data_IF_183318846855
#
_entry.id   IF_183318846855
#
_cell.length_a   1.000
_cell.length_b   1.000
_cell.length_c   1.000
_cell.angle_alpha   90.00
_cell.angle_beta   90.00
_cell.angle_gamma   90.00
#
_symmetry.space_group_name_H-M   'P 1'
#
loop_
_entity.id
_entity.type
_entity.pdbx_description
1 polymer ?
#
# COMPACT_ATOMS: atom_id res chain seq x y z
N UNK A 1 -10.31 10.53 -15.19
CA UNK A 1 -9.19 11.14 -13.74
C UNK A 1 -9.10 10.68 -12.63
N UNK A 2 -10.02 9.47 -12.06
CA UNK A 2 -10.21 9.40 -10.68
C UNK A 2 -8.97 8.01 -10.45
N UNK A 3 -8.51 7.46 -11.55
CA UNK A 3 -7.48 6.12 -11.27
C UNK A 3 -6.04 7.58 -10.46
N UNK A 4 -5.88 8.44 -11.68
CA UNK A 4 -4.70 8.83 -11.57
C UNK A 4 -4.58 9.88 -10.16
N UNK A 5 -5.96 10.42 -9.64
CA UNK A 5 -6.13 11.12 -8.76
C UNK A 5 -5.79 10.08 -7.24
N UNK A 6 -6.44 8.78 -7.73
CA UNK A 6 -5.95 7.74 -6.34
C UNK A 6 -4.74 7.38 -5.82
N UNK A 7 -4.46 7.01 -7.30
CA UNK A 7 -2.42 7.04 -7.42
C UNK A 7 -1.95 8.23 -7.20
N UNK A 8 -1.92 9.14 -6.97
CA UNK A 8 -1.05 10.11 -6.23
C UNK A 8 -1.57 10.24 -5.06
N UNK A 9 -2.68 10.13 -4.68
CA UNK A 9 -2.88 10.34 -3.23
C UNK A 9 -2.16 9.03 -2.46
N UNK A 10 -2.36 7.69 -2.89
CA UNK A 10 -1.56 6.87 -2.26
C UNK A 10 0.19 7.17 -2.29
N UNK A 11 0.36 7.14 -3.24
CA UNK A 11 2.23 7.69 -3.49
C UNK A 11 2.01 8.74 -2.43
N UNK A 12 1.48 9.76 -2.35
CA UNK A 12 1.87 10.44 -1.95
C UNK A 12 1.83 10.13 0.20
N UNK A 13 1.04 9.70 0.14
CA UNK A 13 0.69 8.79 1.81
C UNK A 13 1.93 8.03 1.99
N UNK A 14 2.37 7.40 1.22
CA UNK A 14 3.84 6.60 0.94
C UNK A 14 4.74 7.50 1.08
N UNK A 15 4.99 8.58 0.68
CA UNK A 15 6.07 9.55 1.05
C UNK A 15 5.89 10.06 2.69
N UNK A 16 4.89 10.11 2.94
CA UNK A 16 4.60 10.55 4.49
C UNK A 16 4.88 9.86 5.36
N UNK A 17 4.37 8.39 5.18
CA UNK A 17 4.22 7.80 6.09
C UNK A 17 5.08 6.71 6.08
N UNK A 18 5.37 6.02 4.87
CA UNK A 18 6.36 4.83 4.60
C UNK A 18 7.96 5.34 4.69
N UNK A 19 8.23 6.19 4.70
CA UNK A 19 9.91 6.54 4.34
C UNK A 19 10.04 6.78 6.07
N UNK A 20 9.38 7.52 7.12
CA UNK A 20 9.50 6.86 8.42
C UNK A 20 10.14 5.98 9.17
N UNK A 21 9.66 5.18 8.56
CA UNK A 21 10.35 3.65 9.14
C UNK A 21 11.91 3.66 8.46
N UNK A 22 12.52 3.69 7.36
CA UNK A 22 13.47 4.01 6.96
C UNK A 22 14.23 4.98 7.41
N UNK A 23 13.93 6.43 7.83
CA UNK A 23 14.83 7.40 8.64
C UNK A 23 14.63 6.78 9.89
N UNK A 24 13.77 6.41 10.48
CA UNK A 24 14.91 5.60 11.83
C UNK A 24 15.32 4.67 11.76
N UNK A 25 15.51 4.04 10.82
CA UNK A 25 16.46 2.58 10.77
C UNK A 25 17.57 3.20 10.88
N UNK A 26 18.03 4.73 9.61
CA UNK A 26 19.14 4.80 8.87
C UNK A 26 19.40 5.98 10.31
N UNK A 27 18.40 6.62 11.23
CA UNK A 27 18.80 7.73 12.06
C UNK A 27 19.63 6.26 13.17
N UNK A 28 19.50 5.32 13.39
CA UNK A 28 19.87 4.37 14.35
C UNK A 28 21.16 3.29 14.16
N UNK A 29 21.51 3.58 12.94
CA UNK A 29 22.42 2.68 12.18
C UNK A 29 23.53 3.95 11.85
N UNK A 30 23.44 5.14 11.54
CA UNK A 30 24.51 5.86 11.51
C UNK A 30 24.56 7.09 12.69
N UNK A 31 23.89 6.52 13.88
CA UNK A 31 24.09 7.66 15.35
C UNK A 31 25.33 6.25 15.85
N UNK A 32 26.51 7.21 16.22
CA UNK A 32 27.42 5.79 17.10
C UNK A 32 26.51 5.11 18.06
N UNK A 33 27.41 4.09 18.64
CA UNK A 33 26.69 2.80 19.68
C UNK A 33 26.55 3.27 20.96
N UNK A 34 25.42 4.36 20.66
CA UNK A 34 25.02 4.93 21.92
C UNK A 34 23.64 3.88 22.53
N UNK A 35 23.84 3.26 23.42
CA UNK A 35 22.40 2.08 24.28
C UNK A 35 21.58 3.23 24.19
N UNK A 36 21.37 4.32 24.15
CA UNK A 36 19.86 4.97 24.02
C UNK A 36 19.37 5.10 22.99
N UNK A 37 19.95 4.65 21.74
CA UNK A 37 19.37 4.65 20.53
C UNK A 37 18.72 3.61 20.39
N UNK A 38 18.81 1.84 20.84
CA UNK A 38 17.91 0.78 20.66
C UNK A 38 16.68 1.06 21.03
N UNK A 39 15.40 1.94 21.33
CA UNK A 39 14.41 2.73 21.31
C UNK A 39 14.07 3.16 19.70
N UNK A 40 14.95 3.66 19.28
CA UNK A 40 14.63 4.34 18.03
C UNK A 40 14.34 3.11 17.01
N UNK A 41 15.14 2.05 17.12
CA UNK A 41 15.16 0.61 16.47
C UNK A 41 13.86 -0.34 16.41
N UNK A 42 13.57 -0.49 17.49
CA UNK A 42 12.07 -1.12 17.82
C UNK A 42 11.17 -0.55 17.23
N UNK A 43 11.52 0.80 18.10
CA UNK A 43 9.82 1.77 17.16
C UNK A 43 9.96 1.88 15.76
N UNK A 44 11.38 2.32 15.29
CA UNK A 44 11.16 2.34 13.68
C UNK A 44 10.84 0.93 13.01
N UNK A 45 11.10 -0.05 13.52
CA UNK A 45 10.72 -1.78 12.77
C UNK A 45 9.26 -1.76 13.31
N UNK A 46 8.43 -1.18 14.08
CA UNK A 46 7.27 -1.67 14.68
C UNK A 46 6.77 -0.60 13.92
N UNK A 47 6.96 0.46 13.16
CA UNK A 47 6.26 1.37 12.47
C UNK A 47 6.34 0.89 11.11
N UNK A 48 7.51 0.76 10.38
CA UNK A 48 7.65 -0.01 9.29
C UNK A 48 6.66 -1.40 8.88
N UNK A 49 6.56 -2.42 9.83
CA UNK A 49 6.03 -3.08 9.58
C UNK A 49 4.29 -3.12 9.93
N UNK A 50 3.67 -1.98 10.81
CA UNK A 50 2.49 -1.40 10.74
C UNK A 50 2.11 -0.77 9.44
N UNK A 51 3.14 -0.35 8.73
CA UNK A 51 3.08 0.74 7.24
C UNK A 51 2.98 -0.48 6.39
N UNK A 52 4.11 -1.69 5.95
CA UNK A 52 3.36 -2.45 5.59
C UNK A 52 2.13 -3.43 5.20
N UNK A 53 1.75 -4.30 6.83
CA UNK A 53 0.45 -4.49 6.70
C UNK A 53 -0.92 -3.44 6.54
N UNK A 54 -0.74 -2.38 6.70
CA UNK A 54 -1.72 -0.95 6.12
C UNK A 54 -1.78 -0.96 4.58
N UNK A 55 -0.52 -1.03 3.87
CA UNK A 55 -0.37 -1.25 2.38
C UNK A 55 -0.89 -2.05 2.33
N UNK A 56 -0.79 -3.46 2.48
CA UNK A 56 -1.51 -4.75 2.47
C UNK A 56 -2.99 -4.98 2.70
N UNK A 57 -3.41 -4.47 4.13
CA UNK A 57 -5.04 -4.23 3.77
C UNK A 57 -5.54 -3.43 3.12
N UNK A 58 -5.04 -2.10 2.49
CA UNK A 58 -5.66 -1.65 1.64
C UNK A 58 -5.33 -2.00 0.08
N UNK A 59 -4.19 -2.75 0.22
CA UNK A 59 -4.74 -3.76 -1.53
C UNK A 59 -5.49 -4.44 -1.20
N UNK A 60 -5.69 -5.36 -0.17
CA UNK A 60 -6.76 -6.27 -0.28
C UNK A 60 -8.26 -5.77 -0.34
N UNK A 61 -8.15 -5.08 0.37
CA UNK A 61 -10.20 -4.45 0.23
C UNK A 61 -9.93 -3.48 -1.16
N UNK A 62 -9.18 -2.81 -1.95
CA UNK A 62 -9.28 -3.01 -3.34
C UNK A 62 -9.76 -3.70 -4.42
N UNK A 63 -8.59 -5.29 -3.48
CA UNK A 63 -9.53 -5.85 -4.88
C UNK A 63 -11.04 -6.77 -5.21
N UNK A 64 -11.50 -6.56 -3.25
CA UNK A 64 -12.85 -7.35 -3.41
C UNK A 64 -13.88 -6.43 -4.05
N UNK A 65 -13.92 -5.17 -4.48
CA UNK A 65 -14.42 -4.20 -5.12
C UNK A 65 -14.78 -3.95 -6.50
N UNK A 66 -13.76 -4.81 -7.19
CA UNK A 66 -14.26 -4.80 -8.39
C UNK A 66 -14.73 -6.15 -9.09
N UNK A 67 -15.88 -6.07 -9.87
CA UNK A 67 -16.18 -7.03 -10.59
C UNK A 67 -15.78 -6.10 -12.01
N UNK A 68 -14.99 -7.37 -12.44
CA UNK A 68 -14.49 -6.07 -13.87
C UNK A 68 -15.90 -5.92 -14.98
N UNK A 69 -16.20 -4.74 -14.50
CA UNK A 69 -17.30 -4.47 -16.07
C UNK A 69 -16.83 -4.62 -17.30
N UNK A 70 -15.68 -5.19 -17.60
CA UNK A 70 -15.46 -5.77 -18.98
C UNK A 70 -15.59 -7.02 -18.87
N UNK A 71 -15.69 -8.12 -17.40
CA UNK A 71 -16.29 -9.51 -17.26
C UNK A 71 -17.84 -9.21 -17.53
N UNK A 72 -18.32 -8.70 -17.06
CA UNK A 72 -20.12 -7.81 -17.38
C UNK A 72 -20.61 -7.72 -18.79
N UNK A 73 -19.86 -7.14 -19.54
CA UNK A 73 -20.07 -6.92 -20.81
C UNK A 73 -19.32 -7.83 -21.70
N UNK A 74 -18.10 -8.65 -21.50
CA UNK A 74 -18.01 -9.82 -22.03
C UNK A 74 -19.05 -11.06 -21.86
N UNK A 75 -19.66 -11.23 -20.70
CA UNK A 75 -20.85 -12.23 -20.52
C UNK A 75 -21.74 -11.82 -21.14
N UNK A 76 -22.08 -10.56 -21.14
CA UNK A 76 -23.19 -10.20 -22.24
C UNK A 76 -23.39 -10.60 -23.24
N UNK A 77 -22.20 -10.03 -24.08
CA UNK A 77 -21.74 -10.48 -25.56
C UNK A 77 -21.94 -12.09 -25.56
N UNK A 78 -21.17 -12.67 -24.78
CA UNK A 78 -21.60 -14.27 -24.91
C UNK A 78 -22.69 -14.75 -24.83
N UNK A 79 -23.77 -14.08 -23.93
CA UNK A 79 -25.65 -14.42 -23.73
C UNK A 79 -26.10 -14.29 -25.57
N UNK A 80 -25.34 -12.79 -26.08
CA UNK A 80 -26.13 -12.53 -27.11
C UNK A 80 -25.85 -13.50 -28.54
N UNK A 81 -24.20 -13.66 -28.70
CA UNK A 81 -23.78 -14.93 -29.97
C UNK A 81 -24.56 -16.26 -29.38
N UNK A 82 -24.86 -16.77 -28.31
CA UNK A 82 -25.63 -18.27 -28.27
C UNK A 82 -26.92 -17.54 -28.21
N UNK A 83 -27.90 -16.68 -28.10
CA UNK A 83 -28.96 -16.27 -29.22
C UNK A 83 -29.06 -16.34 -30.33
N UNK A 84 -27.88 -16.17 -31.28
CA UNK A 84 -28.38 -15.90 -32.85
C UNK A 84 -27.52 -17.38 -33.22
#
# INVERSE_FOLDING_TARGET
METFKRYLMFQAMMFVFGIVGPIFLILYFASQPDPTMRWAYWIGLFITAADVLIALGLTASTQTSREPADTRIAVKLLERRRRD
#
